data_IF_507858586317
#
_entry.id   IF_507858586317
#
_cell.length_a   1.000
_cell.length_b   1.000
_cell.length_c   1.000
_cell.angle_alpha   90.00
_cell.angle_beta   90.00
_cell.angle_gamma   90.00
#
_symmetry.space_group_name_H-M   'P 1'
#
loop_
_entity.id
_entity.type
_entity.pdbx_description
1 polymer ?
#
# COMPACT_ATOMS: atom_id res chain seq x y z
N UNK A 1 -14.32 -16.64 -18.18
CA UNK A 1 -14.89 -15.36 -19.15
C UNK A 1 -14.04 -15.69 -20.22
N UNK A 2 -14.39 -14.89 -21.50
CA UNK A 2 -13.54 -14.86 -22.57
C UNK A 2 -12.51 -13.81 -22.59
N UNK A 3 -11.08 -13.87 -22.57
CA UNK A 3 -9.97 -12.71 -22.33
C UNK A 3 -10.27 -11.83 -23.56
N UNK A 4 -10.52 -10.58 -23.13
CA UNK A 4 -11.11 -9.41 -23.93
C UNK A 4 -9.94 -9.17 -24.35
N UNK A 5 -9.59 -8.37 -25.72
CA UNK A 5 -8.34 -7.70 -26.78
C UNK A 5 -8.12 -6.89 -27.16
N UNK A 6 -7.06 -6.32 -27.36
CA UNK A 6 -6.93 -4.84 -27.96
C UNK A 6 -5.70 -5.35 -29.00
N UNK A 7 -5.36 -3.96 -29.60
CA UNK A 7 -3.78 -3.85 -30.21
C UNK A 7 -3.27 -2.64 -29.98
N UNK A 8 -2.23 -2.16 -29.79
CA UNK A 8 -1.57 -0.91 -29.68
C UNK A 8 -1.88 -0.57 -31.20
N UNK A 9 -2.32 1.04 -30.81
CA UNK A 9 -2.46 1.87 -31.55
C UNK A 9 -1.24 3.16 -31.67
N UNK A 10 -0.81 3.07 -30.65
CA UNK A 10 0.50 4.26 -30.08
C UNK A 10 1.19 3.71 -28.85
N UNK A 11 2.27 4.36 -28.81
CA UNK A 11 3.32 4.37 -27.90
C UNK A 11 3.98 5.86 -27.76
N UNK A 12 3.42 6.16 -26.26
CA UNK A 12 4.24 7.35 -25.74
C UNK A 12 5.21 7.29 -24.09
N UNK A 13 6.68 6.75 -24.53
CA UNK A 13 7.24 6.56 -23.72
C UNK A 13 6.70 5.09 -23.04
N UNK A 14 6.36 4.71 -21.72
CA UNK A 14 5.49 4.24 -21.26
C UNK A 14 4.09 4.05 -21.18
N UNK A 15 3.66 5.27 -21.92
CA UNK A 15 2.11 5.21 -22.17
C UNK A 15 1.67 4.60 -23.45
N UNK A 16 0.62 3.68 -23.25
CA UNK A 16 -0.11 2.86 -24.62
C UNK A 16 -1.38 3.32 -25.17
N UNK A 17 -1.44 3.51 -26.23
CA UNK A 17 -2.73 3.53 -26.70
C UNK A 17 -3.37 2.85 -27.37
N UNK A 18 -4.25 1.69 -27.03
CA UNK A 18 -4.91 0.45 -27.53
C UNK A 18 -6.15 0.97 -28.23
N UNK A 19 -6.25 0.34 -29.24
CA UNK A 19 -7.85 0.36 -29.92
C UNK A 19 -8.36 -1.36 -29.32
N UNK A 20 -9.41 -1.21 -28.80
CA UNK A 20 -10.45 -2.51 -28.38
C UNK A 20 -11.60 -2.69 -28.85
N UNK A 21 -12.20 -3.83 -28.70
CA UNK A 21 -14.01 -3.62 -29.36
C UNK A 21 -14.64 -3.93 -28.73
N UNK A 22 -14.42 -4.68 -26.87
CA UNK A 22 -15.05 -5.09 -25.96
C UNK A 22 -15.04 -4.23 -24.72
N UNK A 23 -16.11 -4.59 -23.96
CA UNK A 23 -16.47 -3.33 -22.49
C UNK A 23 -14.89 -3.72 -21.65
N UNK A 24 -14.63 -2.19 -21.82
CA UNK A 24 -12.95 -2.56 -20.36
C UNK A 24 -13.52 -1.67 -19.45
N UNK A 25 -12.77 -1.66 -18.36
CA UNK A 25 -13.33 -0.79 -17.15
C UNK A 25 -11.94 -0.18 -17.10
N UNK A 26 -12.10 1.55 -16.13
CA UNK A 26 -11.13 2.10 -15.81
C UNK A 26 -10.40 1.77 -14.43
N UNK A 27 -9.47 1.55 -14.41
CA UNK A 27 -8.16 1.07 -13.41
C UNK A 27 -8.01 -0.20 -13.75
N UNK A 28 -8.57 -1.43 -15.27
CA UNK A 28 -8.86 -2.44 -15.20
C UNK A 28 -6.89 -2.54 -15.58
N UNK A 29 -5.97 -3.86 -14.98
CA UNK A 29 -4.89 -4.38 -15.32
C UNK A 29 -5.19 -5.04 -17.01
N UNK A 30 -4.26 -5.05 -17.34
CA UNK A 30 -4.26 -5.44 -18.79
C UNK A 30 -2.72 -6.07 -19.27
N UNK A 31 -2.29 -6.29 -19.62
CA UNK A 31 -0.91 -7.27 -20.52
C UNK A 31 -0.71 -7.16 -21.55
N UNK A 32 0.12 -6.48 -21.79
CA UNK A 32 0.95 -6.41 -22.77
C UNK A 32 1.53 -7.24 -23.35
N UNK A 33 1.17 -8.43 -24.67
CA UNK A 33 2.18 -9.50 -25.11
C UNK A 33 3.07 -9.07 -26.27
N UNK A 34 4.42 -9.02 -26.19
CA UNK A 34 5.48 -8.49 -26.78
C UNK A 34 6.66 -9.50 -26.77
N UNK A 35 7.18 -10.59 -27.88
CA UNK A 35 7.93 -10.95 -28.01
C UNK A 35 8.33 -11.97 -26.75
N UNK A 36 7.20 -12.86 -26.31
CA UNK A 36 6.85 -13.70 -25.67
C UNK A 36 7.16 -13.34 -24.37
N UNK A 37 6.94 -12.08 -23.91
CA UNK A 37 7.10 -11.15 -22.84
C UNK A 37 5.77 -10.78 -22.71
N UNK A 38 5.13 -10.56 -21.07
CA UNK A 38 3.81 -10.31 -20.88
C UNK A 38 4.03 -9.18 -19.42
N UNK A 39 3.66 -7.74 -20.10
CA UNK A 39 4.33 -6.70 -19.58
C UNK A 39 2.57 -6.01 -18.67
N UNK A 40 2.88 -5.96 -17.51
CA UNK A 40 2.08 -5.24 -16.76
C UNK A 40 1.63 -3.85 -16.89
N UNK A 41 0.11 -3.53 -17.14
CA UNK A 41 -0.08 -2.19 -17.52
C UNK A 41 -1.36 -2.01 -16.84
N UNK A 42 -1.81 -1.00 -16.45
CA UNK A 42 -3.16 -0.42 -16.42
C UNK A 42 -3.37 0.82 -17.09
N UNK A 43 -4.96 0.44 -17.15
CA UNK A 43 -5.74 1.25 -17.94
C UNK A 43 -6.19 2.70 -17.17
N UNK A 44 -5.47 3.65 -17.74
CA UNK A 44 -5.92 4.97 -16.60
C UNK A 44 -6.83 5.76 -17.28
N UNK A 45 -6.98 5.53 -18.66
CA UNK A 45 -7.91 6.53 -19.27
C UNK A 45 -8.95 5.89 -20.54
N UNK A 46 -9.94 5.77 -20.99
CA UNK A 46 -10.51 5.39 -22.00
C UNK A 46 -11.49 7.02 -22.82
N UNK A 47 -11.05 6.63 -23.86
CA UNK A 47 -11.87 7.34 -24.82
C UNK A 47 -12.44 7.15 -26.17
N UNK A 48 -13.50 6.71 -26.52
CA UNK A 48 -14.58 6.07 -27.69
C UNK A 48 -13.76 4.71 -27.31
N UNK A 49 -13.33 4.10 -28.74
CA UNK A 49 -12.95 3.02 -28.70
C UNK A 49 -11.36 2.74 -28.34
N UNK A 50 -10.61 3.78 -27.78
CA UNK A 50 -9.22 3.93 -26.97
C UNK A 50 -9.37 3.56 -25.99
N UNK A 51 -8.36 2.74 -25.44
CA UNK A 51 -7.63 3.01 -23.97
C UNK A 51 -6.45 3.60 -23.86
N UNK A 52 -6.18 4.32 -23.15
CA UNK A 52 -4.41 4.32 -22.34
C UNK A 52 -3.96 3.99 -21.42
N UNK A 53 -3.33 3.44 -21.83
CA UNK A 53 -2.51 1.89 -20.61
C UNK A 53 -1.43 2.75 -20.54
N UNK A 54 -1.16 2.69 -18.82
CA UNK A 54 0.31 3.02 -18.64
C UNK A 54 0.77 1.77 -18.36
N UNK A 55 2.05 1.19 -18.54
CA UNK A 55 3.13 0.04 -18.56
C UNK A 55 3.48 0.36 -17.40
N UNK A 56 3.81 -0.84 -16.47
CA UNK A 56 4.15 -0.61 -15.06
C UNK A 56 5.83 -1.07 -15.08
N UNK A 57 6.34 -1.04 -16.35
CA UNK A 57 7.59 -1.70 -17.02
C UNK A 57 7.99 -0.46 -18.07
N UNK A 58 10.13 -1.18 -18.46
CA UNK A 58 10.18 -0.76 -19.48
C UNK A 58 9.58 -1.05 -20.67
N UNK A 59 8.72 -0.33 -21.68
CA UNK A 59 8.35 -0.09 -23.00
C UNK A 59 9.59 -0.57 -23.90
N UNK A 60 10.66 -0.67 -23.84
CA UNK A 60 11.97 -1.44 -24.74
C UNK A 60 11.54 -2.61 -25.83
N UNK A 61 11.00 -2.45 -27.03
CA UNK A 61 10.89 -3.40 -27.37
C UNK A 61 9.17 -3.75 -28.02
N UNK A 62 8.10 -2.93 -27.19
CA UNK A 62 7.26 -3.33 -27.42
C UNK A 62 7.06 -2.41 -28.89
N UNK A 63 5.79 -3.22 -29.67
CA UNK A 63 5.75 -2.56 -31.33
C UNK A 63 3.80 -2.33 -31.41
N UNK A 64 3.87 -1.28 -32.21
CA UNK A 64 2.40 -1.11 -32.33
C UNK A 64 1.67 -2.23 -33.34
N UNK A 65 0.71 -2.77 -33.06
CA UNK A 65 0.30 -3.58 -33.36
C UNK A 65 0.48 -5.08 -32.53
N UNK A 66 0.84 -4.81 -31.70
CA UNK A 66 1.15 -5.65 -30.05
C UNK A 66 -0.07 -6.05 -29.54
N UNK A 67 -0.55 -7.40 -28.94
CA UNK A 67 -1.66 -7.86 -28.67
C UNK A 67 -1.57 -7.31 -26.95
N UNK A 68 -3.31 -6.69 -27.06
CA UNK A 68 -2.91 -6.40 -25.00
C UNK A 68 -4.38 -7.26 -25.09
N UNK A 69 -4.05 -8.29 -23.62
CA UNK A 69 -5.07 -8.89 -22.98
C UNK A 69 -6.12 -8.04 -21.86
N UNK A 70 -7.03 -7.66 -21.63
CA UNK A 70 -7.60 -7.45 -20.61
C UNK A 70 -7.79 -8.23 -19.77
N UNK A 71 -7.74 -8.15 -17.90
CA UNK A 71 -8.00 -9.02 -16.91
C UNK A 71 -9.61 -9.00 -16.55
N UNK A 72 -9.97 -8.35 -17.00
CA UNK A 72 -11.48 -7.69 -16.11
C UNK A 72 -11.54 -7.87 -14.55
N UNK A 73 -10.18 -7.23 -13.99
CA UNK A 73 -9.97 -6.83 -12.67
C UNK A 73 -8.88 -5.91 -12.90
N UNK A 74 -8.84 -5.15 -11.34
CA UNK A 74 -7.89 -3.86 -11.22
C UNK A 74 -7.11 -4.48 -10.44
N UNK A 75 -5.44 -3.31 -10.47
CA UNK A 75 -4.47 -3.72 -9.72
C UNK A 75 -5.01 -3.99 -8.01
N UNK A 76 -4.61 -5.47 -8.19
CA UNK A 76 -4.95 -6.04 -6.48
C UNK A 76 -3.36 -6.47 -5.49
N UNK A 77 -3.65 -6.57 -4.33
CA UNK A 77 -2.71 -7.38 -4.01
C UNK A 77 -2.90 -8.05 -3.25
N UNK A 78 -2.16 -9.32 -2.87
CA UNK A 78 -2.35 -10.61 -1.91
C UNK A 78 -2.56 -10.10 -0.53
N UNK A 79 -3.64 -10.61 0.46
CA UNK A 79 -3.69 -10.73 1.32
C UNK A 79 -3.79 -11.72 2.22
N UNK A 80 -2.98 -12.11 3.63
CA UNK A 80 -3.01 -13.07 3.98
C UNK A 80 -1.93 -13.46 4.87
N UNK A 81 -1.44 -14.70 5.31
CA UNK A 81 -0.33 -14.62 6.56
C UNK A 81 1.01 -14.72 5.74
N UNK A 82 2.04 -13.96 6.17
CA UNK A 82 3.67 -14.56 5.32
C UNK A 82 4.53 -12.53 4.71
N UNK A 83 3.02 -11.88 5.20
CA UNK A 83 3.21 -10.73 4.85
C UNK A 83 4.26 -9.49 5.79
N UNK A 84 4.08 -9.85 6.98
CA UNK A 84 5.03 -9.30 7.73
C UNK A 84 6.73 -9.74 7.48
N UNK A 85 7.94 -8.91 7.96
CA UNK A 85 9.37 -8.98 7.53
C UNK A 85 9.71 -9.11 6.10
N UNK A 86 8.39 -9.11 5.37
CA UNK A 86 9.11 -8.65 3.69
C UNK A 86 9.41 -7.19 3.36
N UNK A 87 9.88 -7.79 2.24
CA UNK A 87 10.19 -6.18 1.18
C UNK A 87 9.80 -5.95 0.15
N UNK A 88 8.97 -5.56 -0.25
CA UNK A 88 7.88 -5.77 -2.04
C UNK A 88 8.61 -4.64 -2.47
N UNK A 89 8.11 -4.59 -4.03
CA UNK A 89 7.93 -3.45 -4.55
C UNK A 89 6.63 -2.51 -4.78
N UNK A 90 6.52 -1.75 -5.52
CA UNK A 90 5.01 -0.94 -5.18
C UNK A 90 3.95 -1.71 -6.44
N UNK A 91 3.95 -3.21 -6.94
CA UNK A 91 3.36 -4.18 -7.11
C UNK A 91 2.99 -5.56 -5.93
N UNK A 92 3.83 -5.51 -5.67
CA UNK A 92 3.72 -6.44 -4.30
C UNK A 92 4.66 -7.53 -4.72
N UNK A 93 5.70 -7.33 -5.23
CA UNK A 93 6.80 -8.23 -5.70
C UNK A 93 7.84 -8.36 -4.95
N UNK A 94 8.23 -9.87 -4.27
CA UNK A 94 8.80 -10.12 -3.03
C UNK A 94 10.56 -9.70 -3.89
N UNK A 95 11.00 -8.36 -3.27
CA UNK A 95 12.32 -8.14 -3.58
C UNK A 95 13.21 -9.06 -3.43
N UNK A 96 13.19 -9.68 -1.85
CA UNK A 96 14.42 -10.69 -2.13
C UNK A 96 14.38 -11.76 -2.93
N UNK A 97 13.41 -12.56 -2.68
CA UNK A 97 12.73 -13.19 -3.54
C UNK A 97 13.65 -13.21 -5.39
N UNK A 98 12.86 -12.13 -6.12
CA UNK A 98 13.66 -11.40 -6.79
C UNK A 98 15.02 -11.89 -7.22
N UNK A 99 15.80 -11.29 -6.75
CA UNK A 99 17.00 -10.85 -6.37
C UNK A 99 17.97 -12.31 -6.66
N UNK A 100 16.93 -13.46 -5.35
CA UNK A 100 17.52 -14.62 -5.18
C UNK A 100 17.69 -15.89 -7.09
N UNK A 101 16.06 -15.61 -7.56
CA UNK A 101 16.12 -15.97 -8.89
C UNK A 101 16.80 -15.50 -9.63
N UNK A 102 17.06 -13.86 -9.78
CA UNK A 102 17.21 -13.17 -11.21
C UNK A 102 18.68 -12.45 -11.06
N UNK A 103 19.11 -12.70 -9.63
CA UNK A 103 20.29 -11.68 -9.51
C UNK A 103 19.94 -10.43 -9.61
N UNK A 104 20.84 -9.47 -9.71
CA UNK A 104 20.95 -7.62 -9.85
C UNK A 104 20.18 -7.28 -10.50
N UNK A 105 19.67 -8.03 -12.13
CA UNK A 105 19.33 -7.46 -12.89
C UNK A 105 17.64 -8.35 -13.41
N UNK A 106 16.57 -7.27 -12.74
CA UNK A 106 15.52 -8.04 -12.76
C UNK A 106 14.91 -7.82 -14.42
N UNK A 107 14.66 -9.28 -14.66
CA UNK A 107 14.18 -9.22 -16.31
C UNK A 107 12.66 -8.81 -16.18
N UNK A 108 12.58 -8.03 -17.22
CA UNK A 108 11.48 -7.59 -17.74
C UNK A 108 10.16 -8.98 -18.08
N UNK A 109 9.09 -8.75 -17.85
CA UNK A 109 7.78 -9.15 -17.90
C UNK A 109 7.93 -10.51 -16.56
N UNK A 110 8.67 -10.29 -15.77
CA UNK A 110 8.73 -11.63 -14.21
C UNK A 110 7.63 -11.16 -13.07
N UNK A 111 6.73 -11.50 -13.12
CA UNK A 111 5.79 -11.32 -11.55
C UNK A 111 6.12 -12.91 -10.73
N UNK A 112 6.48 -12.71 -9.30
CA UNK A 112 6.50 -13.78 -8.31
C UNK A 112 5.22 -13.56 -7.14
N UNK A 113 4.73 -14.73 -7.25
CA UNK A 113 3.76 -14.81 -5.86
C UNK A 113 3.88 -14.08 -4.98
N UNK A 114 3.21 -13.17 -4.11
CA UNK A 114 3.77 -12.30 -3.22
C UNK A 114 3.60 -13.06 -1.55
N UNK A 115 3.23 -13.66 -1.49
CA UNK A 115 3.02 -15.01 -0.51
C UNK A 115 3.73 -16.29 -1.05
N UNK A 116 4.19 -17.05 0.08
CA UNK A 116 4.57 -18.01 0.06
C UNK A 116 3.62 -19.21 -0.21
N UNK A 117 3.65 -19.82 -1.29
CA UNK A 117 2.38 -21.23 -1.40
C UNK A 117 2.88 -22.45 -0.78
N UNK A 118 4.21 -22.22 -0.59
CA UNK A 118 5.05 -23.85 0.20
C UNK A 118 4.75 -24.13 1.74
N UNK A 119 4.52 -22.53 2.86
CA UNK A 119 4.69 -22.63 3.82
C UNK A 119 3.70 -22.71 4.50
N UNK A 120 3.37 -23.95 5.42
CA UNK A 120 2.22 -24.38 6.44
C UNK A 120 1.97 -23.64 7.77
N UNK A 121 0.76 -23.07 8.17
CA UNK A 121 0.96 -22.51 9.03
C UNK A 121 -0.13 -23.01 9.70
N UNK A 122 0.26 -23.30 11.40
CA UNK A 122 -0.85 -23.91 12.40
C UNK A 122 -1.69 -22.84 12.81
N UNK A 123 -3.03 -23.39 11.58
CA UNK A 123 -4.55 -23.02 11.88
C UNK A 123 -5.22 -23.07 13.15
N UNK A 124 -5.93 -22.15 13.95
CA UNK A 124 -6.68 -22.79 15.50
C UNK A 124 -8.13 -22.08 14.26
N UNK A 125 -9.28 -22.69 14.35
CA UNK A 125 -10.38 -22.26 13.81
C UNK A 125 -11.35 -21.77 14.99
N UNK A 126 -11.70 -20.89 14.82
CA UNK A 126 -12.60 -19.63 15.97
C UNK A 126 -13.96 -19.67 15.76
N UNK A 127 -14.20 -19.69 14.55
CA UNK A 127 -15.76 -20.02 13.69
C UNK A 127 -16.25 -21.17 14.14
N UNK A 128 -17.51 -21.67 13.77
CA UNK A 128 -18.11 -22.68 14.02
C UNK A 128 -19.38 -23.16 12.76
N UNK A 129 -19.38 -24.07 12.20
CA UNK A 129 -20.29 -24.56 11.37
C UNK A 129 -21.81 -24.19 11.84
N UNK A 130 -22.69 -23.00 11.01
CA UNK A 130 -23.70 -22.78 11.12
C UNK A 130 -23.28 -21.31 11.74
N UNK A 131 -22.35 -20.41 11.81
CA UNK A 131 -22.18 -19.41 11.91
C UNK A 131 -22.58 -18.16 10.93
N UNK A 132 -23.50 -17.61 10.55
CA UNK A 132 -23.53 -16.48 10.14
C UNK A 132 -22.45 -15.28 9.79
N UNK A 133 -21.68 -15.52 8.75
CA UNK A 133 -20.82 -14.37 8.32
C UNK A 133 -20.58 -14.11 7.30
N UNK A 134 -20.04 -12.47 7.64
CA UNK A 134 -20.02 -11.48 6.48
C UNK A 134 -18.20 -10.92 6.60
N UNK A 135 -18.44 -10.14 5.27
CA UNK A 135 -16.57 -9.72 5.07
C UNK A 135 -16.07 -9.27 6.31
N UNK A 136 -15.03 -9.50 6.52
CA UNK A 136 -14.46 -9.18 7.53
C UNK A 136 -14.45 -10.55 9.15
N UNK A 137 -15.60 -10.66 8.85
CA UNK A 137 -15.56 -11.72 9.71
C UNK A 137 -14.46 -12.24 10.19
N UNK A 138 -14.02 -13.25 11.32
CA UNK A 138 -12.72 -13.69 11.75
C UNK A 138 -13.03 -15.60 12.00
N UNK A 139 -12.82 -16.10 11.24
CA UNK A 139 -12.69 -17.90 10.90
C UNK A 139 -12.27 -18.96 11.68
N UNK A 140 -10.75 -18.18 12.17
CA UNK A 140 -9.73 -18.66 12.62
C UNK A 140 -8.21 -17.71 12.73
N UNK A 141 -7.44 -18.18 13.27
CA UNK A 141 -5.92 -17.90 13.42
C UNK A 141 -4.88 -18.26 13.09
N UNK A 142 -3.77 -17.98 12.44
CA UNK A 142 -2.37 -18.57 12.48
C UNK A 142 -1.16 -17.54 13.23
N UNK A 143 -0.42 -18.46 13.68
CA UNK A 143 1.07 -17.56 14.38
C UNK A 143 1.54 -16.89 13.33
N UNK A 144 1.87 -15.72 13.60
CA UNK A 144 2.92 -15.25 12.64
C UNK A 144 3.90 -13.80 13.34
N UNK A 145 4.57 -14.54 13.23
CA UNK A 145 6.19 -14.05 14.40
C UNK A 145 5.54 -13.65 15.64
N UNK A 146 5.36 -12.72 16.14
CA UNK A 146 4.79 -12.09 17.43
C UNK A 146 3.04 -12.38 17.69
N UNK A 147 2.65 -11.76 16.73
CA UNK A 147 1.03 -11.78 16.09
C UNK A 147 0.23 -12.93 16.10
N UNK A 148 -1.06 -13.24 16.53
CA UNK A 148 -2.04 -14.18 15.77
C UNK A 148 -2.76 -13.65 14.95
N UNK A 149 -2.27 -13.91 13.54
CA UNK A 149 -3.22 -13.51 12.42
C UNK A 149 -4.20 -14.01 12.27
N UNK A 150 -5.41 -13.18 12.26
CA UNK A 150 -6.60 -13.40 11.95
C UNK A 150 -6.87 -13.72 10.28
N UNK A 151 -7.74 -15.14 10.17
CA UNK A 151 -7.82 -15.56 8.90
C UNK A 151 -9.20 -14.95 8.77
N UNK A 152 -9.93 -14.21 7.95
CA UNK A 152 -11.21 -13.37 7.56
C UNK A 152 -11.46 -13.88 6.57
N UNK A 153 -13.07 -13.84 6.49
CA UNK A 153 -13.73 -13.42 5.58
C UNK A 153 -13.36 -12.72 4.24
N UNK A 154 -13.28 -13.05 3.10
CA UNK A 154 -12.91 -11.90 2.23
C UNK A 154 -13.75 -10.86 2.01
N UNK A 155 -13.21 -9.65 1.75
CA UNK A 155 -14.15 -8.34 1.70
C UNK A 155 -14.90 -8.05 0.50
N UNK A 156 -15.08 -9.26 -0.70
CA UNK A 156 -15.89 -9.15 -1.72
C UNK A 156 -17.52 -10.27 -1.28
N UNK A 157 -17.23 -10.49 0.24
CA UNK A 157 -18.28 -10.76 0.59
C UNK A 157 -19.60 -10.17 1.40
N UNK A 158 -19.72 -9.46 0.58
CA UNK A 158 -21.42 -8.27 0.84
C UNK A 158 -22.32 -9.01 1.83
N UNK A 159 -23.06 -10.47 1.14
CA UNK A 159 -24.01 -10.61 2.37
C UNK A 159 -23.64 -11.65 3.31
N UNK A 160 -24.73 -11.87 4.06
CA UNK A 160 -24.69 -12.14 5.02
C UNK A 160 -24.78 -13.81 4.43
N UNK A 161 -24.03 -14.55 4.94
CA UNK A 161 -23.70 -16.08 4.43
C UNK A 161 -23.17 -16.83 5.26
N UNK A 162 -23.71 -18.36 5.15
CA UNK A 162 -24.11 -19.28 6.16
C UNK A 162 -22.55 -20.20 6.40
N UNK A 163 -22.02 -20.17 7.41
CA UNK A 163 -20.76 -21.11 7.28
C UNK A 163 -20.77 -22.44 7.51
N UNK A 164 -20.65 -23.27 6.20
CA UNK A 164 -20.82 -25.00 6.02
C UNK A 164 -19.62 -25.50 6.45
N UNK A 165 -18.57 -24.96 6.33
CA UNK A 165 -17.65 -25.84 6.95
C UNK A 165 -16.53 -25.56 7.57
N UNK A 166 -16.06 -25.63 7.99
CA UNK A 166 -14.10 -25.49 8.86
C UNK A 166 -13.57 -26.37 8.91
N UNK A 167 -11.86 -25.93 8.40
CA UNK A 167 -11.04 -26.94 8.69
C UNK A 167 -10.84 -27.59 9.99
N UNK A 168 -10.51 -28.21 10.24
CA UNK A 168 -10.14 -28.75 11.69
C UNK A 168 -8.42 -28.33 11.80
N UNK A 169 -8.23 -27.63 13.19
CA UNK A 169 -7.36 -27.39 13.54
C UNK A 169 -6.08 -27.99 13.08
N UNK A 170 -4.90 -27.48 12.44
CA UNK A 170 -3.77 -28.21 11.93
C UNK A 170 -2.91 -27.33 10.91
N UNK A 171 -1.84 -27.83 10.41
CA UNK A 171 -1.03 -27.27 9.14
C UNK A 171 -1.28 -27.59 7.66
N UNK A 172 -2.32 -25.70 7.35
CA UNK A 172 -2.42 -25.42 6.18
C UNK A 172 -1.74 -24.40 5.77
N UNK A 173 -1.33 -24.66 4.62
CA UNK A 173 -0.40 -24.17 3.56
C UNK A 173 -1.63 -22.96 3.42
N UNK A 174 -1.70 -21.83 2.33
CA UNK A 174 -2.64 -20.39 2.16
C UNK A 174 -3.20 -20.48 1.21
N UNK A 175 -3.20 -21.73 0.14
CA UNK A 175 -3.97 -22.07 -0.55
C UNK A 175 -4.78 -23.20 -1.02
N UNK A 176 -4.49 -24.02 0.39
CA UNK A 176 -5.58 -24.68 1.23
C UNK A 176 -7.03 -24.40 1.68
N UNK A 177 -7.79 -25.23 1.10
CA UNK A 177 -9.13 -25.00 1.29
C UNK A 177 -9.30 -24.78 2.94
N UNK A 178 -9.52 -23.79 4.25
CA UNK A 178 -9.53 -24.20 5.08
C UNK A 178 -11.68 -23.49 5.71
N UNK A 179 -12.59 -22.98 4.81
CA UNK A 179 -13.44 -23.20 5.05
C UNK A 179 -14.86 -22.48 3.79
N UNK A 180 -15.57 -23.17 4.12
CA UNK A 180 -16.65 -22.88 2.87
C UNK A 180 -17.90 -21.85 3.40
N UNK A 181 -18.39 -21.09 2.78
CA UNK A 181 -19.48 -19.90 2.73
C UNK A 181 -20.61 -20.81 2.00
N UNK A 182 -21.98 -20.20 2.60
CA UNK A 182 -23.30 -20.60 1.35
C UNK A 182 -24.08 -19.20 1.08
N UNK A 183 -24.63 -18.33 0.32
CA UNK A 183 -24.80 -17.47 0.04
C UNK A 183 -26.06 -17.28 -0.12
N UNK A 184 -27.07 -16.36 0.59
CA UNK A 184 -28.50 -16.39 0.63
C UNK A 184 -29.10 -17.09 -0.90
N UNK A 185 -28.44 -17.04 -1.74
CA UNK A 185 -29.17 -17.73 -3.39
C UNK A 185 -28.62 -19.00 -3.33
N UNK A 186 -27.79 -20.00 -2.23
CA UNK A 186 -27.61 -21.31 -1.93
C UNK A 186 -26.42 -21.67 -2.51
N UNK A 187 -25.14 -20.46 -3.35
CA UNK A 187 -24.21 -20.83 -3.54
C UNK A 187 -22.83 -21.19 -3.16
N UNK A 188 -22.77 -22.43 -3.21
CA UNK A 188 -21.13 -22.01 -1.92
C UNK A 188 -20.16 -21.84 -2.61
N UNK A 189 -18.81 -21.44 -1.48
CA UNK A 189 -17.64 -20.71 -2.12
C UNK A 189 -16.40 -21.58 -0.97
N UNK A 190 -16.01 -21.52 -1.88
CA UNK A 190 -14.82 -22.15 -0.63
C UNK A 190 -13.93 -20.87 -0.48
N UNK A 191 -13.11 -20.89 0.61
CA UNK A 191 -12.20 -19.85 1.01
C UNK A 191 -10.79 -20.47 1.51
N UNK A 192 -9.62 -19.73 1.58
CA UNK A 192 -8.15 -20.00 1.61
C UNK A 192 -8.07 -19.23 2.66
N UNK A 193 -6.73 -19.29 3.25
CA UNK A 193 -6.28 -17.80 3.97
C UNK A 193 -5.92 -16.75 3.50
N UNK A 194 -5.59 -16.90 1.93
CA UNK A 194 -5.53 -15.77 0.91
C UNK A 194 -6.45 -15.26 0.27
N UNK A 195 -6.23 -14.11 -0.02
CA UNK A 195 -7.44 -13.44 -1.11
C UNK A 195 -6.94 -12.11 -1.26
N UNK A 196 -7.49 -11.42 -2.85
CA UNK A 196 -6.70 -10.56 -3.53
C UNK A 196 -7.73 -9.45 -3.25
N UNK A 197 -7.26 -8.12 -2.87
CA UNK A 197 -7.71 -6.83 -2.46
C UNK A 197 -7.63 -6.08 -3.47
N UNK A 198 -8.75 -4.99 -4.47
CA UNK A 198 -8.16 -3.97 -5.50
C UNK A 198 -7.70 -3.19 -4.41
N UNK A 199 -6.10 -2.61 -4.78
CA UNK A 199 -5.22 -1.22 -4.21
C UNK A 199 -6.53 0.15 -3.87
N UNK A 200 -6.48 0.41 -5.22
CA UNK A 200 -7.54 1.37 -5.08
C UNK A 200 -8.72 1.65 -4.58
N UNK A 201 -8.80 0.81 -3.92
CA UNK A 201 -10.54 0.17 -3.19
C UNK A 201 -10.21 0.16 -1.84
N UNK A 202 -10.44 1.51 -0.93
CA UNK A 202 -10.49 0.89 0.75
C UNK A 202 -10.80 0.20 1.32
N UNK A 203 -10.76 -0.46 2.10
CA UNK A 203 -11.11 -1.72 3.21
C UNK A 203 -12.04 -1.48 4.03
N UNK A 204 -13.27 -1.21 3.99
CA UNK A 204 -14.43 -1.04 4.46
C UNK A 204 -15.14 -1.79 5.47
N UNK A 205 -14.75 -3.18 5.72
CA UNK A 205 -15.32 -4.41 6.35
C UNK A 205 -15.10 -4.43 8.26
N UNK A 206 -15.40 -3.37 8.64
CA UNK A 206 -15.89 -2.70 9.75
C UNK A 206 -17.26 -2.01 10.46
N UNK A 207 -17.26 -2.23 11.42
CA UNK A 207 -18.19 -2.19 12.10
C UNK A 207 -19.05 -0.48 11.89
N UNK A 208 -18.00 0.57 12.06
CA UNK A 208 -17.83 1.48 12.69
C UNK A 208 -16.54 2.63 12.30
N UNK A 209 -16.92 3.58 11.80
CA UNK A 209 -15.44 4.14 11.53
C UNK A 209 -15.28 5.47 13.08
N UNK A 210 -14.68 5.76 13.55
CA UNK A 210 -14.55 6.62 14.74
C UNK A 210 -13.79 7.78 14.86
N UNK A 211 -14.50 8.94 15.32
CA UNK A 211 -13.17 9.88 14.90
C UNK A 211 -11.98 9.70 15.80
N UNK A 212 -10.37 9.85 15.57
CA UNK A 212 -9.68 9.90 16.13
C UNK A 212 -9.53 10.56 17.32
N UNK A 213 -9.37 10.48 18.88
CA UNK A 213 -9.29 10.91 20.06
C UNK A 213 -8.65 11.00 20.60
N UNK A 214 -7.95 9.47 21.05
CA UNK A 214 -6.56 8.87 21.50
C UNK A 214 -5.41 9.36 20.79
N UNK A 215 -4.41 10.25 21.82
CA UNK A 215 -3.22 10.55 21.40
C UNK A 215 -2.12 9.19 21.15
N UNK A 216 -1.29 9.29 19.97
CA UNK A 216 -0.35 8.19 19.50
C UNK A 216 0.89 8.22 20.98
N UNK A 217 0.91 7.63 21.57
CA UNK A 217 2.28 7.89 22.48
C UNK A 217 3.57 7.70 21.40
N UNK A 218 4.05 8.31 20.69
CA UNK A 218 5.11 8.42 20.07
C UNK A 218 6.61 8.27 20.66
N UNK A 219 6.70 8.70 22.08
CA UNK A 219 7.75 8.54 22.49
C UNK A 219 8.84 9.59 22.63
N UNK A 220 8.40 10.64 21.27
CA UNK A 220 9.19 11.94 21.07
C UNK A 220 8.61 13.33 21.81
N UNK A 221 9.33 13.62 22.99
CA UNK A 221 9.34 14.90 23.86
C UNK A 221 8.35 15.67 23.44
N UNK A 222 8.55 16.21 22.41
CA UNK A 222 8.17 17.49 21.72
C UNK A 222 7.07 17.45 20.41
N UNK A 223 6.56 15.90 20.32
CA UNK A 223 5.58 15.62 19.25
C UNK A 223 4.57 15.36 20.47
N UNK A 224 4.58 14.51 21.47
CA UNK A 224 3.36 14.37 22.44
C UNK A 224 3.32 15.11 23.59
N UNK A 225 3.94 16.28 23.56
CA UNK A 225 3.69 17.58 24.42
C UNK A 225 3.07 18.34 23.57
N UNK A 226 3.77 19.24 22.42
CA UNK A 226 3.49 20.30 21.75
C UNK A 226 2.57 19.75 20.50
N UNK A 227 2.24 18.94 20.03
CA UNK A 227 1.53 18.71 18.77
C UNK A 227 1.46 17.11 18.59
N UNK A 228 0.43 16.59 19.77
CA UNK A 228 0.23 15.31 19.54
C UNK A 228 -0.34 14.54 18.37
N UNK A 229 0.03 13.49 17.92
CA UNK A 229 -0.54 12.81 16.76
C UNK A 229 -1.64 11.71 17.29
N UNK A 230 -2.73 11.84 16.78
CA UNK A 230 -4.06 10.78 17.03
C UNK A 230 -3.92 9.66 16.49
N UNK A 231 -4.37 9.00 17.49
CA UNK A 231 -4.08 7.13 17.11
C UNK A 231 -4.87 6.98 16.09
N UNK A 232 -4.63 6.40 14.62
CA UNK A 232 -5.69 6.32 13.38
C UNK A 232 -5.78 7.40 12.96
N UNK A 233 -5.55 8.80 13.41
CA UNK A 233 -5.52 9.78 12.47
C UNK A 233 -4.34 9.97 11.51
N UNK A 234 -3.98 11.42 11.18
CA UNK A 234 -3.17 11.61 10.11
C UNK A 234 -1.97 12.66 10.47
N UNK A 235 -0.86 12.75 10.06
CA UNK A 235 0.20 13.87 10.22
C UNK A 235 1.22 13.65 8.89
N UNK A 236 1.92 14.91 8.93
CA UNK A 236 2.95 15.61 8.01
C UNK A 236 4.49 15.71 8.26
N UNK A 237 5.41 14.91 7.75
CA UNK A 237 6.54 15.53 8.52
C UNK A 237 7.44 16.18 6.95
N UNK A 238 7.31 18.11 7.06
CA UNK A 238 7.46 18.74 6.11
C UNK A 238 9.04 19.18 6.21
N UNK A 239 10.22 19.21 5.27
CA UNK A 239 11.26 20.19 5.18
C UNK A 239 11.94 19.66 4.33
N UNK A 240 13.00 20.47 4.06
CA UNK A 240 14.38 20.85 3.01
C UNK A 240 15.04 19.09 3.35
N UNK A 241 16.06 18.96 1.98
CA UNK A 241 16.64 17.93 2.09
C UNK A 241 17.88 17.74 3.29
N UNK A 242 18.02 16.65 4.10
CA UNK A 242 18.75 16.75 5.06
C UNK A 242 18.41 17.16 6.41
N UNK A 243 16.98 17.54 6.22
CA UNK A 243 16.54 17.93 7.53
C UNK A 243 16.03 17.25 9.12
N UNK A 244 15.89 15.79 8.40
CA UNK A 244 16.04 14.32 9.26
C UNK A 244 14.95 14.00 9.40
N UNK A 245 13.84 13.84 7.86
CA UNK A 245 12.64 13.45 7.69
C UNK A 245 12.63 12.00 8.38
N UNK A 246 13.41 11.04 7.56
CA UNK A 246 13.12 10.06 7.61
C UNK A 246 14.01 8.93 8.53
N UNK A 247 14.87 9.63 9.75
CA UNK A 247 15.23 9.64 11.08
C UNK A 247 14.41 9.83 11.84
N UNK A 248 13.23 11.25 11.83
CA UNK A 248 12.34 11.21 12.35
C UNK A 248 11.14 9.92 12.51
N UNK A 249 11.30 10.15 11.46
CA UNK A 249 10.16 8.49 10.94
C UNK A 249 10.56 7.39 11.66
N UNK A 250 11.93 6.88 11.22
CA UNK A 250 12.75 5.64 12.06
C UNK A 250 12.54 5.95 13.84
N UNK A 251 12.48 6.93 14.11
CA UNK A 251 12.44 7.05 15.59
C UNK A 251 10.86 6.86 16.23
N UNK A 252 10.01 7.35 15.33
CA UNK A 252 8.34 7.18 15.70
C UNK A 252 8.27 5.76 15.48
N UNK A 253 8.69 5.29 14.23
CA UNK A 253 8.58 3.25 14.29
C UNK A 253 9.45 2.62 15.41
N UNK A 254 10.19 2.99 15.98
CA UNK A 254 10.92 2.28 17.09
C UNK A 254 10.26 2.29 17.84
N UNK A 255 10.01 3.47 18.66
CA UNK A 255 9.36 3.65 20.29
C UNK A 255 7.95 4.03 19.83
N UNK A 256 7.17 3.96 19.36
CA UNK A 256 5.67 4.68 19.44
C UNK A 256 5.14 3.26 19.21
N UNK A 257 3.91 3.45 20.67
CA UNK A 257 2.87 2.45 20.55
C UNK A 257 1.94 1.88 19.71
N UNK A 258 2.66 1.05 18.16
CA UNK A 258 2.11 0.54 17.52
C UNK A 258 2.34 -0.62 17.41
N UNK A 259 1.72 -1.36 17.05
CA UNK A 259 1.52 -2.95 16.66
C UNK A 259 2.67 -3.20 15.43
N UNK A 260 2.10 -2.61 14.15
CA UNK A 260 2.87 -2.87 12.98
C UNK A 260 3.35 -1.68 12.13
N UNK A 261 5.03 -1.64 11.78
CA UNK A 261 4.85 -0.75 10.82
C UNK A 261 5.35 -0.64 9.35
N UNK A 262 4.62 0.02 8.69
CA UNK A 262 4.48 -0.34 7.11
C UNK A 262 5.48 1.06 6.99
N UNK A 263 6.59 0.63 5.63
CA UNK A 263 7.23 2.02 5.22
C UNK A 263 7.13 1.77 3.68
N UNK A 264 6.36 3.12 3.55
CA UNK A 264 6.43 3.54 2.08
C UNK A 264 7.48 4.11 1.11
N UNK A 265 8.28 3.76 0.75
CA UNK A 265 9.09 4.12 -0.17
C UNK A 265 9.00 4.54 -1.70
N UNK A 266 8.39 5.89 -1.81
CA UNK A 266 7.69 6.19 -3.02
C UNK A 266 8.30 6.84 -3.80
N UNK A 267 9.22 6.41 -4.57
CA UNK A 267 10.30 6.99 -5.46
C UNK A 267 11.50 7.81 -5.01
N UNK A 268 11.99 7.37 -3.67
CA UNK A 268 12.98 7.56 -2.97
C UNK A 268 14.51 7.46 -3.83
N UNK A 269 15.59 8.08 -3.72
CA UNK A 269 17.12 7.47 -4.10
C UNK A 269 17.26 6.33 -3.85
N UNK A 270 17.92 5.47 -4.89
CA UNK A 270 18.65 3.92 -4.57
C UNK A 270 19.42 3.94 -2.94
N UNK A 271 20.15 4.99 -2.92
CA UNK A 271 21.09 5.04 -1.97
C UNK A 271 20.36 4.98 -1.04
N UNK A 272 19.11 6.17 -0.14
CA UNK A 272 18.51 6.36 0.68
C UNK A 272 17.67 4.72 1.07
N UNK A 273 16.84 4.32 0.10
CA UNK A 273 16.20 2.66 0.01
C UNK A 273 17.19 1.74 0.37
N UNK A 274 18.13 1.52 0.28
CA UNK A 274 19.84 1.01 0.34
C UNK A 274 20.11 0.83 1.94
N UNK A 275 20.16 2.24 2.45
CA UNK A 275 20.86 2.39 3.40
C UNK A 275 19.28 2.09 4.57
N UNK A 276 17.95 2.16 4.28
CA UNK A 276 17.25 1.59 5.26
C UNK A 276 16.97 -0.02 5.29
N UNK A 277 17.05 -0.44 3.95
CA UNK A 277 17.58 -1.86 4.26
C UNK A 277 18.38 -2.85 4.84
N UNK A 278 19.10 -1.61 4.66
CA UNK A 278 20.51 -2.14 5.70
C UNK A 278 20.73 -1.94 7.37
N UNK A 279 19.78 -1.07 7.69
CA UNK A 279 19.95 -0.66 9.25
C UNK A 279 18.75 -1.19 9.75
N UNK A 280 17.72 -1.09 8.89
CA UNK A 280 16.34 -1.35 9.73
C UNK A 280 16.42 -2.59 10.46
N UNK A 281 16.38 -3.36 9.65
CA UNK A 281 16.31 -4.76 10.04
C UNK A 281 17.64 -4.97 11.18
N UNK A 282 18.52 -4.11 11.25
CA UNK A 282 19.15 -4.17 12.96
C UNK A 282 18.52 -2.92 13.74
N UNK A 283 17.66 -2.45 13.72
CA UNK A 283 16.88 -1.65 14.63
C UNK A 283 16.44 -2.99 15.67
N UNK A 284 16.78 -2.69 16.97
CA UNK A 284 15.87 -3.71 18.25
C UNK A 284 14.67 -2.80 18.52
N UNK A 285 13.80 -3.62 18.45
CA UNK A 285 12.32 -3.19 19.54
C UNK A 285 12.64 -3.29 20.82
N UNK A 286 12.34 -2.07 21.24
CA UNK A 286 13.07 -1.74 22.78
C UNK A 286 11.61 -2.54 23.29
N UNK A 287 10.21 -2.80 23.10
CA UNK A 287 9.21 -3.91 23.66
C UNK A 287 9.70 -5.22 23.75
N UNK A 288 10.24 -6.32 22.46
CA UNK A 288 10.43 -6.98 22.41
C UNK A 288 11.94 -7.77 22.72
N UNK A 289 12.83 -6.80 22.36
CA UNK A 289 14.32 -7.08 22.51
C UNK A 289 14.64 -7.48 21.39
N UNK A 290 13.67 -8.24 20.08
CA UNK A 290 14.02 -8.67 18.66
C UNK A 290 14.06 -7.40 17.59
N UNK A 291 14.42 -7.68 16.48
CA UNK A 291 14.90 -7.14 15.55
C UNK A 291 13.24 -6.15 15.30
N UNK A 292 13.07 -4.81 14.92
CA UNK A 292 11.69 -4.14 14.86
C UNK A 292 11.07 -4.67 13.06
N UNK A 293 12.15 -5.35 12.48
CA UNK A 293 11.67 -6.13 11.18
C UNK A 293 10.58 -6.88 11.45
N UNK A 294 10.29 -7.40 12.41
CA UNK A 294 9.83 -8.98 13.02
C UNK A 294 8.34 -8.21 13.17
N UNK A 295 8.17 -6.60 13.13
CA UNK A 295 6.41 -6.29 12.59
C UNK A 295 6.12 -5.00 11.62
N UNK A 296 7.21 -5.36 10.46
CA UNK A 296 7.14 -4.20 9.48
C UNK A 296 7.36 -4.82 8.32
N UNK A 297 7.09 -4.36 7.22
CA UNK A 297 6.88 -4.71 6.00
C UNK A 297 7.20 -2.96 5.44
N UNK A 298 7.92 -3.33 4.35
CA UNK A 298 8.57 -2.68 3.53
C UNK A 298 8.35 -2.52 1.90
N UNK A 299 7.77 -1.46 1.42
CA UNK A 299 7.42 -1.74 0.08
C UNK A 299 8.14 -0.53 -0.41
N UNK A 300 8.93 -1.19 -1.66
CA UNK A 300 10.09 -0.27 -2.03
C UNK A 300 10.00 0.40 -3.26
N UNK A 301 9.71 1.57 -3.56
CA UNK A 301 9.85 1.85 -4.88
C UNK A 301 10.93 3.25 -5.17
N UNK A 302 11.95 2.96 -6.34
CA UNK A 302 13.06 3.72 -6.09
C UNK A 302 12.52 4.94 -7.34
N UNK A 303 13.47 6.13 -7.40
CA UNK A 303 13.30 7.02 -8.31
C UNK A 303 13.60 6.40 -9.88
N UNK A 304 14.25 5.44 -10.19
CA UNK A 304 14.29 5.03 -10.57
C UNK A 304 13.41 3.69 -11.74
N UNK A 305 12.49 3.57 -10.88
CA UNK A 305 11.80 2.69 -11.40
C UNK A 305 10.39 3.02 -12.17
N UNK A 306 9.84 2.31 -12.64
CA UNK A 306 8.79 2.88 -13.54
C UNK A 306 8.01 3.79 -13.09
N UNK A 307 7.34 4.87 -13.69
CA UNK A 307 6.26 6.08 -12.72
C UNK A 307 4.68 5.38 -12.22
N UNK A 308 4.75 4.24 -12.64
CA UNK A 308 3.19 3.70 -12.51
C UNK A 308 3.40 2.51 -11.06
N UNK A 309 4.67 2.12 -11.29
CA UNK A 309 5.01 1.56 -10.30
C UNK A 309 5.16 2.36 -8.75
N UNK A 310 5.27 3.78 -9.27
CA UNK A 310 5.61 4.59 -8.20
C UNK A 310 4.38 4.96 -7.40
N UNK A 311 3.45 5.60 -8.60
CA UNK A 311 1.90 5.84 -8.58
C UNK A 311 1.60 4.78 -7.22
N UNK A 312 1.76 3.56 -7.77
CA UNK A 312 0.74 2.33 -7.05
C UNK A 312 1.39 2.43 -5.77
N UNK A 313 2.58 2.25 -5.53
CA UNK A 313 3.02 2.04 -4.05
C UNK A 313 2.52 2.40 -2.66
N UNK A 314 1.69 3.35 -2.91
CA UNK A 314 0.80 4.12 -1.82
C UNK A 314 0.19 3.65 -1.38
N UNK A 315 -0.71 2.78 -2.51
CA UNK A 315 -2.08 2.55 -2.58
C UNK A 315 -1.70 1.10 -1.88
N UNK A 316 -0.75 0.20 -2.73
CA UNK A 316 -0.35 -0.93 -2.02
C UNK A 316 -0.18 -0.98 -0.35
N UNK A 317 0.55 -0.19 -0.08
CA UNK A 317 1.00 0.40 1.23
C UNK A 317 0.03 0.44 2.14
N UNK A 318 -1.15 1.52 1.90
CA UNK A 318 -2.04 1.47 2.70
C UNK A 318 -3.12 0.31 2.62
N UNK A 319 -3.22 -0.22 1.55
CA UNK A 319 -4.22 -1.71 1.73
C UNK A 319 -3.50 -2.69 2.68
N UNK A 320 -2.36 -2.88 2.60
CA UNK A 320 -1.51 -3.72 3.84
C UNK A 320 -1.90 -3.45 5.23
N UNK A 321 -1.84 -1.79 4.83
CA UNK A 321 -2.20 -1.29 6.69
C UNK A 321 -3.32 -1.27 6.89
N UNK A 322 -4.51 -1.30 5.99
CA UNK A 322 -6.30 -1.08 6.56
C UNK A 322 -6.04 -3.00 6.40
N UNK A 323 -5.48 -4.00 5.77
CA UNK A 323 -5.86 -5.47 6.27
C UNK A 323 -5.59 -5.40 7.76
N UNK A 324 -4.17 -5.25 8.28
CA UNK A 324 -3.90 -5.41 9.59
C UNK A 324 -4.65 -4.61 10.69
N UNK A 325 -5.15 -3.57 9.90
CA UNK A 325 -6.47 -2.68 11.42
C UNK A 325 -7.67 -3.70 11.50
N UNK A 326 -8.27 -4.37 10.10
CA UNK A 326 -9.03 -4.83 10.10
C UNK A 326 -8.57 -6.58 11.07
N UNK A 327 -7.74 -6.81 12.08
CA UNK A 327 -7.19 -7.56 12.84
C UNK A 327 -7.81 -7.36 14.10
N UNK A 328 -7.38 -6.05 14.05
CA UNK A 328 -7.82 -5.07 15.42
C UNK A 328 -6.51 -4.75 16.20
N UNK A 329 -5.05 -4.66 14.88
CA UNK A 329 -3.88 -3.93 15.27
C UNK A 329 -3.76 -2.49 15.07
N UNK A 330 -2.88 -2.50 15.66
CA UNK A 330 -2.27 -0.71 15.81
C UNK A 330 -1.88 -0.37 14.13
N UNK A 331 -1.68 0.26 13.13
CA UNK A 331 -0.72 -0.15 12.00
C UNK A 331 -0.42 1.33 12.13
N UNK A 332 1.07 1.60 12.21
CA UNK A 332 1.05 3.11 11.19
C UNK A 332 2.04 3.24 10.02
N UNK A 333 1.31 3.63 8.55
CA UNK A 333 1.86 3.45 7.52
C UNK A 333 3.10 4.98 7.49
N UNK A 334 3.85 4.96 7.09
CA UNK A 334 4.92 5.63 6.90
C UNK A 334 5.19 6.11 5.38
N UNK A 335 4.87 7.09 4.52
CA UNK A 335 4.83 7.47 2.99
C UNK A 335 5.97 8.24 3.11
N UNK A 336 7.18 7.79 2.11
CA UNK A 336 8.56 8.66 2.22
C UNK A 336 9.01 8.87 0.57
N UNK A 337 8.55 9.67 0.44
CA UNK A 337 8.25 11.09 0.25
C UNK A 337 6.87 10.92 -0.63
N UNK A 338 5.65 11.85 0.15
CA UNK A 338 4.91 11.63 -0.83
C UNK A 338 4.73 12.76 -1.98
N UNK A 339 6.21 13.99 -2.23
CA UNK A 339 6.24 14.67 -3.01
C UNK A 339 7.09 13.72 -4.31
N UNK A 340 7.55 12.40 -4.09
CA UNK A 340 8.33 12.09 -5.05
C UNK A 340 6.48 11.48 -5.73
N UNK A 341 5.82 10.83 -5.22
CA UNK A 341 3.86 10.29 -5.53
C UNK A 341 3.48 11.04 -6.35
N UNK A 342 3.79 12.28 -5.71
CA UNK A 342 3.11 13.54 -6.26
C UNK A 342 3.79 13.65 -7.77
N UNK A 343 4.64 13.83 -7.71
CA UNK A 343 5.77 14.06 -8.70
C UNK A 343 5.31 12.93 -10.11
N UNK A 344 5.03 11.42 -9.70
CA UNK A 344 4.42 10.71 -10.52
C UNK A 344 3.53 11.16 -10.68
N UNK A 345 2.28 11.44 -10.47
CA UNK A 345 0.98 11.73 -10.92
C UNK A 345 1.37 13.35 -11.86
N UNK A 346 2.20 14.34 -11.62
CA UNK A 346 2.69 15.07 -12.81
C UNK A 346 3.12 14.56 -14.12
N UNK A 347 3.84 13.58 -13.91
CA UNK A 347 4.56 12.75 -15.08
C UNK A 347 3.35 11.91 -16.33
N UNK A 348 2.34 11.23 -14.71
CA UNK A 348 1.42 10.51 -15.79
C UNK A 348 0.41 11.44 -16.45
N UNK A 349 0.13 12.49 -15.52
CA UNK A 349 -0.97 13.50 -16.36
C UNK A 349 -0.25 14.64 -17.26
N UNK A 350 0.92 14.85 -17.33
CA UNK A 350 1.83 15.54 -18.49
C UNK A 350 1.46 14.47 -19.64
N UNK A 351 2.05 12.85 -19.42
CA UNK A 351 1.72 12.53 -21.01
C UNK A 351 0.74 11.95 -21.12
N UNK A 352 -0.33 12.44 -20.78
CA UNK A 352 -2.11 12.32 -20.99
C UNK A 352 -2.57 13.41 -21.63
N UNK A 353 -1.50 14.76 -21.93
CA UNK A 353 -1.48 15.60 -22.06
C UNK A 353 -2.77 16.44 -21.45
N UNK A 354 -3.37 16.06 -20.37
CA UNK A 354 -4.25 16.95 -19.92
C UNK A 354 -3.71 18.12 -19.09
N UNK A 355 -4.71 19.40 -18.94
CA UNK A 355 -4.38 20.43 -18.55
C UNK A 355 -4.05 20.51 -17.26
N UNK A 356 -2.61 21.53 -17.36
CA UNK A 356 -1.95 21.34 -16.08
C UNK A 356 -2.89 22.42 -15.12
N UNK A 357 -2.51 22.31 -13.69
CA UNK A 357 -2.75 23.01 -12.70
C UNK A 357 -1.44 23.46 -12.23
N UNK A 358 -1.25 24.17 -11.49
CA UNK A 358 -0.76 24.78 -10.25
C UNK A 358 0.69 23.81 -10.46
N UNK A 359 1.85 24.56 -10.91
CA UNK A 359 3.44 24.49 -11.00
C UNK A 359 3.28 22.65 -12.05
N UNK A 360 2.39 22.78 -13.07
CA UNK A 360 2.21 21.62 -13.72
C UNK A 360 1.73 20.18 -13.46
N UNK A 361 0.99 20.27 -12.03
CA UNK A 361 0.45 19.05 -11.27
C UNK A 361 -1.04 19.14 -11.85
N UNK A 362 -1.38 17.88 -12.14
CA UNK A 362 -2.86 17.77 -12.35
C UNK A 362 -4.19 18.27 -11.22
N UNK A 363 -4.82 19.02 -11.75
CA UNK A 363 -5.78 19.59 -11.66
C UNK A 363 -6.43 18.80 -9.63
N UNK A 364 -6.48 17.35 -10.05
CA UNK A 364 -6.87 16.72 -9.45
C UNK A 364 -6.02 16.35 -7.98
N UNK A 365 -4.57 16.87 -8.05
CA UNK A 365 -3.43 16.51 -6.92
C UNK A 365 -4.30 16.57 -5.58
N UNK A 366 -4.88 17.69 -5.30
CA UNK A 366 -5.00 17.80 -3.82
C UNK A 366 -6.66 16.32 -3.37
N UNK A 367 -7.18 16.57 -3.92
CA UNK A 367 -7.92 15.22 -4.18
C UNK A 367 -7.78 13.92 -4.11
N UNK A 368 -6.43 13.73 -4.68
CA UNK A 368 -6.07 12.19 -4.77
C UNK A 368 -5.41 12.46 -3.34
N UNK A 369 -4.39 13.20 -3.01
CA UNK A 369 -3.94 13.58 -1.56
C UNK A 369 -4.85 13.10 -0.40
N UNK A 370 -5.89 13.97 -0.19
CA UNK A 370 -6.96 13.73 0.73
C UNK A 370 -7.62 12.04 0.20
N UNK A 371 -7.84 11.68 -0.69
CA UNK A 371 -7.86 9.88 -0.93
C UNK A 371 -7.34 9.07 -0.25
N UNK A 372 -5.95 9.60 -0.13
CA UNK A 372 -4.65 9.08 0.38
C UNK A 372 -4.93 8.96 2.30
N UNK A 373 -4.80 9.89 2.92
CA UNK A 373 -4.93 10.28 3.83
C UNK A 373 -6.40 9.62 4.68
N UNK A 374 -8.10 10.42 3.85
CA UNK A 374 -8.94 9.93 4.38
C UNK A 374 -8.96 7.80 5.07
N UNK A 375 -8.41 7.78 4.12
CA UNK A 375 -8.02 6.18 4.38
C UNK A 375 -7.38 5.58 5.50
N UNK A 376 -6.95 6.65 6.56
CA UNK A 376 -6.26 6.45 8.10
C UNK A 376 -7.92 6.27 8.77
N UNK A 377 -7.45 5.92 9.55
CA UNK A 377 -8.95 5.73 10.72
C UNK A 377 -8.53 4.83 12.12
N UNK A 378 -9.49 5.36 13.05
CA UNK A 378 -9.98 4.25 14.09
C UNK A 378 -11.24 3.46 14.02
N UNK A 379 -11.03 2.19 13.83
CA UNK A 379 -12.02 1.58 13.74
C UNK A 379 -12.64 0.56 14.80
N UNK A 380 -13.98 0.36 14.87
CA UNK A 380 -14.59 -1.11 15.59
C UNK A 380 -15.04 -1.55 14.51
N UNK A 381 -14.45 -3.21 15.04
CA UNK A 381 -14.91 -3.82 14.42
C UNK A 381 -16.15 -5.16 14.44
N UNK A 382 -16.20 -5.98 13.72
CA UNK A 382 -17.52 -6.89 13.80
C UNK A 382 -17.78 -7.36 15.21
N UNK A 383 -16.54 -7.84 15.61
CA UNK A 383 -16.13 -8.41 16.94
C UNK A 383 -16.10 -7.44 17.99
N UNK A 384 -16.44 -6.25 18.19
CA UNK A 384 -16.17 -5.30 19.10
C UNK A 384 -14.70 -5.06 19.71
N UNK A 385 -13.91 -5.63 18.63
CA UNK A 385 -12.35 -4.88 19.04
C UNK A 385 -11.98 -3.71 18.15
N UNK A 386 -10.90 -2.92 18.40
CA UNK A 386 -10.67 -1.99 17.83
C UNK A 386 -9.19 -1.66 17.05
N UNK A 387 -9.38 -1.54 15.72
CA UNK A 387 -8.06 -1.47 14.87
C UNK A 387 -8.20 0.37 14.46
N UNK A 388 -6.68 0.61 14.83
CA UNK A 388 -6.43 1.78 14.27
C UNK A 388 -5.14 1.94 12.72
N UNK A 389 -5.35 2.77 11.79
CA UNK A 389 -4.20 3.16 10.83
C UNK A 389 -3.96 4.62 10.95
N UNK A 390 -3.15 4.92 11.42
CA UNK A 390 -2.30 6.25 11.48
C UNK A 390 -1.34 6.55 10.09
N UNK A 391 -1.46 7.54 9.67
CA UNK A 391 -0.51 7.67 7.82
C UNK A 391 -0.02 8.59 8.16
N UNK A 392 1.70 8.70 8.16
CA UNK A 392 2.42 9.53 8.34
C UNK A 392 3.21 10.10 7.18
N UNK A 393 2.92 11.33 6.41
CA UNK A 393 4.22 11.14 5.42
C UNK A 393 4.89 11.90 5.19
N UNK A 394 6.20 12.66 4.45
CA UNK A 394 6.92 13.12 4.27
C UNK A 394 6.85 14.63 3.18
N UNK A 395 6.91 15.21 3.04
CA UNK A 395 7.15 16.50 2.03
C UNK A 395 8.22 17.01 2.10
N UNK A 396 9.02 16.84 0.28
CA UNK A 396 10.10 17.60 0.51
C UNK A 396 9.78 18.81 -0.45
N UNK A 397 9.30 20.17 0.06
CA UNK A 397 8.81 21.05 -0.64
C UNK A 397 10.72 21.81 -0.90
N UNK A 398 10.27 21.93 -2.47
CA UNK A 398 11.77 22.58 -3.32
C UNK A 398 12.08 23.91 -2.93
N UNK A 399 13.43 23.94 -2.41
CA UNK A 399 14.05 24.69 -1.83
C UNK A 399 13.19 25.55 -0.40
N UNK A 400 13.15 24.64 0.18
CA UNK A 400 12.12 24.67 1.37
C UNK A 400 10.61 25.68 1.27
N UNK A 401 10.32 25.71 -0.05
CA UNK A 401 9.25 26.33 0.01
C UNK A 401 7.93 26.11 0.06
N UNK A 402 7.30 25.90 1.59
CA UNK A 402 5.92 25.41 2.07
C UNK A 402 4.77 25.57 1.17
N UNK A 403 4.51 27.09 0.29
CA UNK A 403 3.50 27.32 -0.25
C UNK A 403 3.68 26.41 -1.59
N UNK A 404 4.01 25.54 -2.00
CA UNK A 404 4.09 24.45 -2.81
C UNK A 404 3.09 23.53 -3.22
N UNK A 405 2.04 23.33 -4.31
CA UNK A 405 1.17 22.78 -4.17
C UNK A 405 0.70 21.56 -3.34
N UNK A 406 1.91 20.49 -3.83
CA UNK A 406 1.77 19.53 -2.86
C UNK A 406 1.60 19.30 -1.07
N UNK A 407 2.90 20.16 -0.88
CA UNK A 407 2.36 20.90 0.81
C UNK A 407 1.66 21.30 0.81
N UNK A 408 1.20 22.70 0.84
CA UNK A 408 -0.38 22.96 0.90
C UNK A 408 -1.52 21.88 0.81
N UNK A 409 -1.73 21.58 -0.52
CA UNK A 409 -2.72 20.15 -0.10
C UNK A 409 -2.42 19.18 0.63
N UNK A 410 -1.41 18.92 1.19
CA UNK A 410 -1.44 18.19 2.25
C UNK A 410 -1.71 18.65 3.73
N UNK A 411 -1.52 20.26 4.12
CA UNK A 411 -1.58 20.74 5.09
C UNK A 411 -3.03 20.53 5.41
N UNK A 412 -3.67 20.87 4.35
CA UNK A 412 -5.43 20.97 4.45
C UNK A 412 -6.05 19.61 4.93
N UNK A 413 -5.19 18.35 4.76
CA UNK A 413 -6.37 17.02 5.32
C UNK A 413 -5.33 16.53 6.62
N UNK A 414 -4.33 16.87 6.86
CA UNK A 414 -3.34 16.24 7.56
C UNK A 414 -3.78 16.20 9.50
N UNK A 415 -3.88 15.90 10.05
CA UNK A 415 -4.23 16.07 11.77
C UNK A 415 -3.30 16.94 12.64
N UNK A 416 -2.35 16.71 12.48
CA UNK A 416 -0.94 17.00 12.75
C UNK A 416 0.41 17.61 11.81
N UNK A 417 0.94 18.61 12.12
CA UNK A 417 2.10 18.76 10.84
C UNK A 417 3.61 19.25 11.90
N UNK A 418 4.22 18.60 11.42
CA UNK A 418 5.40 18.82 11.98
C UNK A 418 6.47 18.81 11.23
N UNK A 419 6.73 20.63 11.36
CA UNK A 419 7.82 21.44 10.58
C UNK A 419 9.24 21.26 11.14
N UNK A 420 10.53 20.65 10.00
CA UNK A 420 11.62 20.55 10.21
C UNK A 420 12.42 21.81 9.91
N UNK A 421 12.96 22.45 10.29
CA UNK A 421 13.86 23.32 9.96
C UNK A 421 15.36 23.20 9.72
N UNK A 422 15.94 23.67 8.64
CA UNK A 422 17.03 23.44 8.07
C UNK A 422 18.04 24.38 9.50
N UNK A 423 18.02 25.53 9.63
CA UNK A 423 18.52 26.13 10.40
C UNK A 423 18.66 25.29 11.83
N UNK A 424 18.15 24.32 12.59
CA UNK A 424 18.23 23.42 13.71
C UNK A 424 18.85 22.12 13.15
N UNK A 425 18.90 21.68 12.10
CA UNK A 425 19.45 20.36 11.56
C UNK A 425 20.43 21.00 11.29
N UNK A 426 21.08 22.21 10.77
CA UNK A 426 22.34 22.88 10.51
C UNK A 426 23.31 23.04 12.11
N UNK A 427 21.97 23.82 13.20
CA UNK A 427 22.71 23.76 14.66
C UNK A 427 22.72 22.09 15.58
N UNK A 428 22.30 21.10 14.70
CA UNK A 428 22.70 19.55 15.35
C UNK A 428 21.47 19.62 16.37
N UNK A 429 20.32 20.48 16.82
CA UNK A 429 19.58 20.32 17.36
C UNK A 429 18.55 18.87 17.02
N UNK A 430 18.41 17.63 17.73
CA UNK A 430 17.55 16.70 16.85
C UNK A 430 16.56 16.08 18.24
N UNK A 431 15.06 15.83 17.84
CA UNK A 431 14.66 16.45 16.17
C UNK A 431 14.55 17.45 16.01
N UNK A 432 14.95 17.93 14.50
CA UNK A 432 14.67 19.66 14.31
C UNK A 432 13.68 20.48 13.74
N UNK A 433 12.70 19.40 14.91
CA UNK A 433 11.27 20.00 14.67
C UNK A 433 11.02 21.66 15.13
N UNK A 434 10.47 22.90 14.53
CA UNK A 434 10.27 23.97 14.50
C UNK A 434 8.65 24.52 15.35
N UNK A 435 8.91 24.51 16.33
CA UNK A 435 7.69 24.76 16.96
C UNK A 435 6.78 25.99 16.40
N UNK A 436 7.55 26.88 16.01
CA UNK A 436 6.91 28.13 15.58
C UNK A 436 6.29 27.84 13.94
N UNK A 437 6.78 26.71 13.10
CA UNK A 437 6.51 26.07 11.79
C UNK A 437 5.67 25.22 11.89
N UNK A 438 5.42 24.18 12.76
CA UNK A 438 4.58 23.29 13.59
C UNK A 438 2.87 23.25 13.40
#
# INVERSE_FOLDING_TARGET
MKKQKGKIAAINGNMITVDFEDDIIQNEVAYVLSEGKRLKSEVIKITGNQAFLQVFEFTKGIKVGDEVEFSGGMLSVELGPGLLTQIYDGLQNPLPDLARKFGFFLPIGVELDALSSKEKWDFTPLAKKGDKVKRGFTLGSVPEGIFKHKIMVPFDVYDECELVGIAKAGKYTIKDKIASIKDPKGKVRDLTMAFSWPVKVPIDAYKEKLQPVEPLDTKVRIIDTLFPIAKGGTYCIPGPFGAGKTVLQQLISRYAEIDIVIIAACGERAGEVVETLKEFPKLEDPRTGRTLMERTIIICNTSSMPVAARESSVYTATTLGEYYRQMGLNVLLLADSTSRWAQAMREISGRLEEIPGEEAYPAYLESRIASFYERAGLVILHDEETGSLTIGGTVSPAGGNFEEPVTQGTLKVVGAFLGLSRERSEARQFPSVDPLES
#
